data_IF_472391916329
#
_entry.id   IF_472391916329
#
_cell.length_a   1.000
_cell.length_b   1.000
_cell.length_c   1.000
_cell.angle_alpha   90.00
_cell.angle_beta   90.00
_cell.angle_gamma   90.00
#
_symmetry.space_group_name_H-M   'P 1'
#
loop_
_entity.id
_entity.type
_entity.pdbx_description
1 polymer ?
#
# COMPACT_ATOMS: atom_id res chain seq x y z
N UNK A 1 36.14 41.15 13.88
CA UNK A 1 35.73 39.58 13.61
C UNK A 1 34.15 39.29 12.84
N UNK A 2 34.55 39.14 11.93
CA UNK A 2 34.38 37.99 11.01
C UNK A 2 32.85 37.33 11.01
N UNK A 3 32.23 37.41 9.55
CA UNK A 3 31.14 36.84 9.12
C UNK A 3 31.08 35.30 9.66
N UNK A 4 30.01 34.51 9.84
CA UNK A 4 29.72 33.17 9.49
C UNK A 4 28.86 32.93 8.49
N UNK A 5 29.52 32.34 7.87
CA UNK A 5 28.91 31.99 6.65
C UNK A 5 28.71 30.42 7.02
N UNK A 6 27.63 29.71 6.73
CA UNK A 6 27.00 28.30 7.24
C UNK A 6 27.03 27.77 5.72
N UNK A 7 27.76 26.35 5.20
CA UNK A 7 27.40 25.97 4.02
C UNK A 7 26.88 25.35 3.88
N UNK A 8 25.67 24.54 2.89
CA UNK A 8 25.32 22.97 3.53
C UNK A 8 25.80 21.71 3.00
N UNK A 9 25.72 21.01 3.74
CA UNK A 9 26.82 19.91 3.76
C UNK A 9 26.03 18.89 2.47
N UNK A 10 26.92 18.82 0.97
CA UNK A 10 26.92 18.03 0.18
C UNK A 10 27.14 16.40 0.75
N UNK A 11 26.07 15.71 1.00
CA UNK A 11 26.15 14.31 1.04
C UNK A 11 27.34 13.53 -0.47
N UNK A 12 27.69 13.21 -0.36
CA UNK A 12 28.10 12.27 -1.82
C UNK A 12 27.62 10.95 -2.02
N UNK A 13 26.87 11.19 -2.83
CA UNK A 13 26.08 10.29 -3.85
C UNK A 13 27.56 9.49 -4.95
N UNK A 14 27.92 8.34 -4.20
CA UNK A 14 28.97 7.77 -4.91
C UNK A 14 28.14 7.29 -6.63
N UNK A 15 28.90 7.82 -7.45
CA UNK A 15 28.48 8.04 -8.96
C UNK A 15 28.43 6.16 -9.41
N UNK A 16 27.56 5.75 -9.58
CA UNK A 16 26.86 4.64 -10.68
C UNK A 16 27.10 5.14 -11.85
N UNK A 17 28.37 5.14 -12.94
CA UNK A 17 28.53 5.16 -14.62
C UNK A 17 27.02 4.74 -14.73
N UNK A 18 26.47 5.39 -15.45
CA UNK A 18 25.05 5.40 -16.07
C UNK A 18 25.98 5.11 -17.70
N UNK A 19 26.15 3.53 -17.98
CA UNK A 19 26.00 3.05 -19.35
C UNK A 19 24.76 3.27 -19.78
N UNK A 20 24.71 4.34 -20.78
CA UNK A 20 23.45 4.65 -21.63
C UNK A 20 23.05 3.16 -22.72
N UNK A 21 21.93 3.13 -21.94
CA UNK A 21 20.97 2.32 -22.86
C UNK A 21 20.71 2.37 -23.95
N UNK A 22 21.32 2.66 -24.76
CA UNK A 22 20.89 3.15 -26.21
C UNK A 22 21.97 1.89 -27.10
N UNK A 23 22.33 0.98 -26.79
CA UNK A 23 23.26 0.04 -27.71
C UNK A 23 22.78 -1.31 -28.09
N UNK A 24 22.55 -1.47 -29.17
CA UNK A 24 22.04 -2.91 -29.60
C UNK A 24 22.69 -4.17 -29.32
N UNK A 25 23.53 -4.29 -28.01
CA UNK A 25 24.43 -4.82 -27.70
C UNK A 25 23.60 -6.26 -27.17
N UNK A 26 22.51 -5.93 -26.78
CA UNK A 26 21.73 -7.25 -26.53
C UNK A 26 21.66 -7.93 -24.88
N UNK A 27 22.29 -9.19 -24.83
CA UNK A 27 22.25 -9.31 -23.60
C UNK A 27 23.09 -9.02 -22.84
N UNK A 28 23.97 -8.70 -21.80
CA UNK A 28 24.91 -8.06 -20.77
C UNK A 28 25.50 -9.31 -19.83
N UNK A 29 26.30 -9.75 -19.66
CA UNK A 29 26.81 -10.96 -18.57
C UNK A 29 28.10 -10.01 -17.86
N UNK A 30 27.82 -10.37 -16.79
CA UNK A 30 29.33 -10.34 -15.31
C UNK A 30 30.30 -11.17 -16.01
N UNK A 31 31.24 -10.33 -16.29
CA UNK A 31 32.24 -11.26 -15.95
C UNK A 31 32.99 -12.16 -15.01
N UNK A 32 33.04 -13.35 -14.85
CA UNK A 32 33.46 -14.77 -13.99
C UNK A 32 35.20 -15.19 -14.37
N UNK A 33 35.82 -15.68 -13.32
CA UNK A 33 37.49 -15.93 -13.66
C UNK A 33 37.21 -17.37 -14.73
N UNK A 34 36.09 -18.06 -15.20
CA UNK A 34 35.92 -18.96 -16.41
C UNK A 34 35.74 -18.17 -17.64
N UNK A 35 35.63 -16.93 -17.32
CA UNK A 35 35.02 -16.32 -18.66
C UNK A 35 36.44 -15.45 -19.24
N UNK A 36 36.66 -15.02 -18.23
CA UNK A 36 38.72 -14.47 -18.29
C UNK A 36 39.62 -15.74 -18.90
N UNK A 37 39.47 -16.47 -18.22
CA UNK A 37 40.20 -18.05 -18.87
C UNK A 37 39.71 -18.42 -20.24
N UNK A 38 38.77 -18.80 -20.70
CA UNK A 38 38.61 -18.82 -22.11
C UNK A 38 38.58 -17.66 -22.83
N UNK A 39 38.37 -16.38 -22.63
CA UNK A 39 38.91 -15.53 -23.60
C UNK A 39 40.50 -15.19 -23.40
N UNK A 40 40.93 -15.14 -22.61
CA UNK A 40 42.74 -15.15 -22.43
C UNK A 40 43.17 -16.74 -23.30
N UNK A 41 42.36 -17.74 -23.08
CA UNK A 41 43.05 -18.73 -24.39
C UNK A 41 43.14 -18.63 -25.46
N UNK A 42 41.28 -17.94 -26.22
CA UNK A 42 41.01 -17.41 -26.87
C UNK A 42 42.39 -16.08 -27.50
N UNK A 43 43.23 -15.52 -26.68
CA UNK A 43 43.78 -14.78 -27.32
C UNK A 43 45.07 -15.46 -28.07
N UNK A 44 45.56 -16.61 -27.57
CA UNK A 44 46.46 -17.34 -27.97
C UNK A 44 45.90 -18.35 -29.14
N UNK A 45 44.89 -18.12 -29.66
CA UNK A 45 44.32 -19.20 -30.53
C UNK A 45 44.71 -18.76 -32.00
N UNK A 46 45.46 -19.84 -32.63
CA UNK A 46 46.25 -19.74 -33.87
C UNK A 46 44.70 -19.77 -35.01
N UNK A 47 43.68 -20.53 -35.04
CA UNK A 47 42.70 -20.16 -35.55
C UNK A 47 41.61 -19.82 -35.34
N UNK A 48 41.49 -18.56 -34.60
CA UNK A 48 40.72 -17.83 -34.35
C UNK A 48 40.93 -16.72 -35.75
N UNK A 49 40.01 -15.56 -36.06
CA UNK A 49 40.17 -14.65 -36.81
C UNK A 49 40.28 -13.47 -36.31
N UNK A 50 41.49 -12.69 -36.80
CA UNK A 50 42.60 -11.75 -36.05
C UNK A 50 41.50 -10.71 -35.43
N UNK A 51 39.63 -10.35 -35.55
CA UNK A 51 38.63 -9.23 -35.34
C UNK A 51 38.27 -9.85 -34.01
N UNK A 52 37.99 -11.02 -34.62
CA UNK A 52 37.91 -11.80 -33.11
C UNK A 52 38.77 -11.82 -31.45
N UNK A 53 39.87 -11.53 -31.75
CA UNK A 53 41.21 -11.95 -31.28
C UNK A 53 41.38 -10.46 -30.47
N UNK A 54 41.24 -9.71 -31.27
CA UNK A 54 41.37 -8.08 -31.08
C UNK A 54 39.84 -7.68 -30.51
N UNK A 55 39.20 -8.36 -30.68
CA UNK A 55 37.65 -8.40 -29.66
C UNK A 55 37.78 -9.08 -28.02
N UNK A 56 38.28 -10.18 -28.37
CA UNK A 56 38.49 -10.98 -27.34
C UNK A 56 39.50 -10.14 -25.99
N UNK A 57 40.41 -9.40 -26.73
CA UNK A 57 41.53 -8.68 -26.21
C UNK A 57 40.33 -7.48 -25.14
N UNK A 58 39.73 -6.47 -26.32
CA UNK A 58 38.73 -5.64 -25.64
C UNK A 58 37.74 -6.02 -24.66
N UNK A 59 37.20 -7.35 -24.49
CA UNK A 59 36.53 -7.70 -23.50
C UNK A 59 36.79 -8.26 -21.99
N UNK A 60 38.46 -8.71 -22.54
CA UNK A 60 38.88 -9.36 -20.73
C UNK A 60 39.41 -8.22 -20.38
N UNK A 61 39.50 -6.40 -20.36
CA UNK A 61 39.35 -5.69 -19.76
C UNK A 61 38.74 -4.99 -19.13
N UNK A 62 37.05 -5.53 -19.59
CA UNK A 62 35.56 -5.53 -18.94
C UNK A 62 35.14 -5.87 -18.19
N UNK A 63 34.67 -5.26 -16.96
CA UNK A 63 33.73 -6.31 -16.00
C UNK A 63 32.35 -6.72 -16.29
N UNK A 64 31.89 -6.44 -17.51
CA UNK A 64 30.76 -6.43 -17.71
C UNK A 64 30.98 -6.55 -19.49
N UNK A 65 30.31 -7.68 -19.83
CA UNK A 65 30.18 -8.00 -21.61
C UNK A 65 29.21 -8.54 -21.75
N UNK A 66 28.50 -7.77 -23.89
CA UNK A 66 27.42 -8.37 -24.23
C UNK A 66 27.84 -10.13 -24.70
N UNK A 67 26.61 -10.81 -24.29
CA UNK A 67 26.63 -11.91 -24.42
C UNK A 67 26.94 -12.50 -26.13
N UNK A 68 26.74 -11.85 -27.34
CA UNK A 68 26.52 -11.66 -28.55
C UNK A 68 28.30 -11.76 -28.86
N UNK A 69 29.17 -11.09 -28.06
CA UNK A 69 30.43 -10.81 -28.72
C UNK A 69 30.96 -12.30 -28.19
N UNK A 70 30.79 -12.83 -26.82
CA UNK A 70 31.45 -13.81 -26.26
C UNK A 70 30.83 -15.22 -27.10
N UNK A 71 29.75 -15.34 -27.84
CA UNK A 71 28.42 -16.19 -28.13
C UNK A 71 29.16 -16.50 -29.62
N UNK A 72 29.95 -15.28 -30.51
CA UNK A 72 30.99 -15.14 -31.34
C UNK A 72 32.57 -15.94 -31.18
N UNK A 73 32.98 -15.29 -30.52
CA UNK A 73 34.58 -15.94 -30.43
C UNK A 73 34.23 -17.60 -29.89
N UNK A 74 33.18 -17.84 -29.22
CA UNK A 74 32.68 -19.29 -28.34
C UNK A 74 32.76 -20.70 -30.00
N UNK A 75 31.87 -19.76 -30.82
CA UNK A 75 31.49 -20.80 -31.80
C UNK A 75 32.96 -20.80 -32.41
N UNK A 76 33.10 -19.80 -32.94
CA UNK A 76 34.50 -19.64 -33.98
C UNK A 76 35.70 -20.87 -33.13
N UNK A 77 36.03 -20.69 -31.60
CA UNK A 77 36.98 -21.68 -31.20
C UNK A 77 36.86 -23.20 -31.81
N UNK A 78 38.60 -23.65 -31.47
CA UNK A 78 37.80 -25.08 -31.89
C UNK A 78 37.26 -25.98 -31.14
N UNK A 79 36.73 -26.56 -31.83
CA UNK A 79 35.62 -27.67 -31.70
C UNK A 79 35.94 -29.07 -30.31
N UNK A 80 36.98 -28.91 -30.29
CA UNK A 80 37.77 -30.05 -29.55
C UNK A 80 38.83 -29.28 -27.77
N UNK A 81 38.83 -28.16 -28.39
CA UNK A 81 39.43 -27.52 -27.01
C UNK A 81 38.17 -26.37 -26.40
N UNK A 82 37.12 -26.17 -27.20
CA UNK A 82 35.93 -25.59 -26.52
C UNK A 82 35.38 -26.17 -25.42
N UNK A 83 35.23 -25.34 -24.17
CA UNK A 83 34.05 -25.31 -23.12
C UNK A 83 33.04 -25.57 -23.33
N UNK A 84 32.36 -26.10 -22.29
CA UNK A 84 30.97 -26.18 -22.08
C UNK A 84 30.40 -25.02 -21.79
N UNK A 85 29.36 -24.31 -23.08
CA UNK A 85 29.24 -22.83 -22.59
C UNK A 85 28.09 -22.87 -21.09
N UNK A 86 27.72 -23.61 -21.22
CA UNK A 86 26.61 -24.03 -19.67
C UNK A 86 27.49 -23.74 -18.36
N UNK A 87 28.45 -24.32 -18.48
CA UNK A 87 29.74 -24.63 -17.59
C UNK A 87 30.76 -23.32 -17.29
N UNK A 88 30.84 -22.41 -18.57
CA UNK A 88 31.34 -21.62 -18.55
C UNK A 88 30.20 -20.38 -18.15
N UNK A 89 29.38 -20.07 -18.65
CA UNK A 89 28.45 -19.53 -18.18
C UNK A 89 28.35 -19.71 -16.81
N UNK A 90 28.34 -20.62 -16.01
CA UNK A 90 28.17 -20.96 -14.55
C UNK A 90 28.46 -19.96 -13.63
N UNK A 91 27.47 -19.16 -12.84
CA UNK A 91 28.21 -18.14 -11.89
C UNK A 91 28.09 -16.99 -12.57
N UNK A 92 27.45 -16.65 -13.66
CA UNK A 92 27.74 -15.51 -14.74
C UNK A 92 26.43 -14.91 -14.26
N UNK A 93 25.95 -13.55 -13.98
CA UNK A 93 25.05 -12.94 -13.86
C UNK A 93 24.30 -12.13 -15.05
N UNK A 94 23.05 -11.84 -15.15
CA UNK A 94 22.64 -10.70 -16.49
C UNK A 94 22.50 -9.53 -15.68
N UNK A 95 23.64 -8.20 -16.35
CA UNK A 95 23.27 -7.18 -15.68
C UNK A 95 21.80 -6.43 -16.42
N UNK A 96 20.55 -6.24 -15.78
CA UNK A 96 19.84 -5.58 -16.40
C UNK A 96 19.31 -4.45 -16.02
N UNK A 97 20.04 -3.73 -16.77
CA UNK A 97 19.72 -2.16 -16.74
C UNK A 97 18.09 -1.48 -16.48
N UNK A 98 17.71 -1.35 -15.12
CA UNK A 98 16.34 -0.93 -15.35
C UNK A 98 16.04 0.10 -16.30
N UNK A 99 14.85 0.10 -17.40
CA UNK A 99 14.53 0.97 -17.82
C UNK A 99 14.82 2.42 -17.10
N UNK A 100 14.38 3.54 -17.99
CA UNK A 100 15.05 4.94 -17.29
C UNK A 100 13.29 5.20 -16.89
N UNK A 101 13.07 5.73 -15.40
CA UNK A 101 12.12 5.96 -14.54
C UNK A 101 11.53 7.01 -15.43
N UNK A 102 9.74 6.34 -15.45
CA UNK A 102 9.26 7.79 -16.06
C UNK A 102 9.10 8.79 -15.43
N UNK A 103 9.60 9.56 -16.24
CA UNK A 103 9.06 11.19 -15.72
C UNK A 103 7.77 10.93 -15.19
N UNK A 104 7.39 11.61 -13.63
CA UNK A 104 5.89 12.08 -13.63
C UNK A 104 5.82 13.30 -14.21
N UNK A 105 4.52 13.44 -14.30
CA UNK A 105 3.89 14.45 -15.15
C UNK A 105 3.67 16.06 -14.28
N UNK A 106 3.95 16.72 -14.09
CA UNK A 106 3.47 17.92 -13.28
C UNK A 106 2.41 17.99 -12.73
N UNK A 107 1.10 17.15 -12.92
CA UNK A 107 -0.32 16.99 -12.02
C UNK A 107 -0.41 16.24 -11.07
N UNK A 108 0.66 14.88 -11.86
CA UNK A 108 0.55 14.24 -11.03
C UNK A 108 1.48 14.40 -9.34
N UNK A 109 2.45 15.06 -10.43
CA UNK A 109 3.24 16.07 -8.60
C UNK A 109 2.64 16.64 -7.89
N UNK A 110 1.61 17.65 -8.61
CA UNK A 110 1.14 18.18 -7.80
C UNK A 110 -0.11 17.73 -6.50
N UNK A 111 -0.68 16.68 -6.87
CA UNK A 111 -1.60 15.58 -6.62
C UNK A 111 -1.07 15.12 -5.51
N UNK A 112 0.25 14.82 -5.49
CA UNK A 112 1.07 13.90 -4.25
C UNK A 112 1.39 14.76 -3.58
N UNK A 113 1.99 16.01 -3.56
CA UNK A 113 2.03 17.35 -2.81
C UNK A 113 0.68 17.54 -2.08
N UNK A 114 -0.37 17.66 -2.73
CA UNK A 114 -1.76 18.07 -2.26
C UNK A 114 -2.04 16.90 -0.78
N UNK A 115 -1.67 15.47 -1.09
CA UNK A 115 -2.20 14.42 -0.59
C UNK A 115 -0.86 14.35 0.91
N UNK A 116 0.18 14.59 0.90
CA UNK A 116 1.35 14.77 1.92
C UNK A 116 0.67 16.04 2.79
N UNK A 117 0.66 17.43 2.26
CA UNK A 117 -0.06 18.40 3.05
C UNK A 117 -1.37 17.93 3.67
N UNK A 118 -1.93 17.22 3.23
CA UNK A 118 -3.59 16.88 3.71
C UNK A 118 -2.95 15.99 5.12
N UNK A 119 -2.20 15.07 4.77
CA UNK A 119 -1.79 14.12 5.46
C UNK A 119 -0.96 15.04 6.86
N UNK A 120 -0.22 15.80 6.17
CA UNK A 120 1.16 16.25 7.23
C UNK A 120 -0.14 17.12 8.51
N UNK A 121 -1.44 18.19 7.82
CA UNK A 121 -2.31 18.63 8.96
C UNK A 121 -3.24 17.57 9.76
N UNK A 122 -3.64 15.80 9.44
CA UNK A 122 -4.18 15.20 9.60
C UNK A 122 -3.31 14.89 11.19
N UNK A 123 -1.89 14.91 10.62
CA UNK A 123 -0.81 14.23 11.78
C UNK A 123 -0.70 15.20 12.90
N UNK A 124 -0.77 16.90 12.69
CA UNK A 124 -0.67 17.72 13.49
C UNK A 124 -2.03 18.10 14.10
N UNK A 125 -3.45 17.76 13.84
CA UNK A 125 -4.45 17.96 14.49
C UNK A 125 -4.80 16.60 15.47
N UNK A 126 -4.29 15.16 15.14
CA UNK A 126 -3.60 14.16 15.95
C UNK A 126 -3.16 14.43 17.30
N UNK A 127 -1.84 15.40 17.43
CA UNK A 127 -0.81 15.78 18.07
C UNK A 127 -1.54 17.08 18.60
N UNK A 128 -2.24 17.94 18.41
CA UNK A 128 -3.70 19.11 19.37
C UNK A 128 -4.73 18.72 20.01
N UNK A 129 -5.05 17.13 19.40
CA UNK A 129 -6.39 16.73 19.85
C UNK A 129 -6.49 16.69 21.72
N UNK A 130 -5.35 16.42 22.28
CA UNK A 130 -5.54 16.50 23.69
C UNK A 130 -5.15 17.94 24.39
N UNK A 131 -5.06 19.06 23.49
CA UNK A 131 -4.45 20.01 24.14
C UNK A 131 -5.68 21.23 23.67
N UNK A 132 -6.57 21.09 22.38
CA UNK A 132 -7.31 21.97 21.98
C UNK A 132 -8.69 21.16 22.66
N UNK A 133 -9.18 22.16 22.95
CA UNK A 133 -10.78 21.80 23.68
C UNK A 133 -11.36 20.87 22.54
N UNK A 134 -11.97 19.97 22.73
CA UNK A 134 -12.84 19.23 21.78
C UNK A 134 -14.26 19.88 20.82
N UNK A 135 -14.27 20.82 19.75
CA UNK A 135 -14.96 21.65 19.46
C UNK A 135 -16.33 20.71 19.76
N UNK A 136 -17.05 20.72 20.14
CA UNK A 136 -18.31 20.31 20.06
C UNK A 136 -18.85 20.62 18.48
N UNK A 137 -18.08 20.34 17.13
CA UNK A 137 -18.68 20.25 15.86
C UNK A 137 -19.77 19.29 15.67
N UNK A 138 -20.99 19.79 15.84
CA UNK A 138 -22.20 19.82 15.34
C UNK A 138 -22.14 19.01 13.89
N UNK A 139 -22.06 17.81 13.93
CA UNK A 139 -21.91 17.54 12.22
C UNK A 139 -23.04 17.18 11.62
N UNK A 140 -23.30 18.24 11.11
CA UNK A 140 -24.79 18.16 10.41
C UNK A 140 -24.93 16.76 9.70
N UNK A 141 -24.20 16.14 9.52
CA UNK A 141 -24.14 14.41 9.05
C UNK A 141 -24.45 13.81 9.92
N UNK A 142 -24.00 14.08 11.17
CA UNK A 142 -24.18 13.21 12.62
C UNK A 142 -26.09 13.46 12.73
N UNK A 143 -27.11 14.48 12.68
CA UNK A 143 -27.93 14.39 12.47
C UNK A 143 -28.55 13.85 11.57
N UNK A 144 -28.26 13.79 10.72
CA UNK A 144 -28.79 13.12 9.43
C UNK A 144 -28.94 11.34 9.29
N UNK A 145 -27.70 11.32 10.05
CA UNK A 145 -27.20 9.69 10.04
C UNK A 145 -28.22 8.55 11.38
N UNK A 146 -28.24 9.80 12.12
CA UNK A 146 -29.27 9.40 13.59
C UNK A 146 -30.59 9.47 12.97
N UNK A 147 -31.22 10.63 12.28
CA UNK A 147 -32.30 10.58 11.87
C UNK A 147 -32.81 9.57 11.00
N UNK A 148 -31.95 9.48 10.52
CA UNK A 148 -32.21 8.46 9.07
C UNK A 148 -32.25 6.68 9.73
N UNK A 149 -31.39 6.63 10.71
CA UNK A 149 -31.27 5.14 11.67
C UNK A 149 -32.74 5.40 12.62
N UNK A 150 -32.77 6.16 12.74
CA UNK A 150 -34.36 6.21 13.55
C UNK A 150 -35.51 6.14 12.75
N UNK A 151 -35.67 6.78 11.77
CA UNK A 151 -36.68 6.33 11.04
C UNK A 151 -36.54 5.10 10.04
N UNK A 152 -35.81 4.28 9.86
CA UNK A 152 -35.43 3.05 9.03
C UNK A 152 -36.00 2.24 10.94
N UNK A 153 -35.57 2.37 11.65
CA UNK A 153 -35.37 1.49 13.50
C UNK A 153 -37.34 1.41 13.31
N UNK A 154 -38.36 2.71 13.22
CA UNK A 154 -39.41 2.53 13.19
C UNK A 154 -40.00 1.67 12.34
N UNK A 155 -39.87 2.04 11.04
CA UNK A 155 -40.18 1.36 9.97
C UNK A 155 -40.51 -0.21 10.04
N UNK A 156 -39.10 -0.86 10.39
CA UNK A 156 -38.84 -2.00 10.88
C UNK A 156 -39.54 -2.60 11.71
N UNK A 157 -40.09 -2.27 12.39
CA UNK A 157 -40.83 -2.01 14.12
C UNK A 157 -41.84 -2.14 13.80
N UNK A 158 -42.74 -0.72 12.88
CA UNK A 158 -43.78 -1.51 12.54
C UNK A 158 -43.89 -2.59 11.56
N UNK A 159 -43.27 -2.88 10.76
CA UNK A 159 -43.28 -3.58 9.39
C UNK A 159 -43.79 -4.83 10.28
N UNK A 160 -42.80 -5.90 11.28
CA UNK A 160 -42.17 -6.55 12.31
C UNK A 160 -43.64 -6.93 12.97
N UNK A 161 -44.47 -5.35 14.02
CA UNK A 161 -46.00 -5.57 14.37
C UNK A 161 -46.43 -6.00 13.49
N UNK A 162 -46.61 -5.52 12.31
CA UNK A 162 -48.00 -6.09 11.48
C UNK A 162 -47.68 -7.63 11.27
N UNK A 163 -46.53 -8.32 10.82
CA UNK A 163 -46.40 -9.57 10.45
C UNK A 163 -47.05 -10.35 11.55
N UNK A 164 -46.42 -9.96 12.75
CA UNK A 164 -46.35 -10.38 14.04
C UNK A 164 -47.82 -10.53 14.26
N UNK A 165 -48.57 -9.27 14.00
CA UNK A 165 -49.98 -9.71 14.60
C UNK A 165 -51.09 -10.32 13.21
N UNK A 166 -50.63 -9.79 12.03
CA UNK A 166 -51.43 -10.60 11.26
C UNK A 166 -50.98 -12.62 11.01
N UNK A 167 -49.83 -13.08 11.62
CA UNK A 167 -49.54 -14.35 11.48
C UNK A 167 -50.35 -14.62 13.01
N UNK A 168 -49.93 -13.66 14.19
CA UNK A 168 -51.09 -14.34 15.49
C UNK A 168 -52.26 -14.27 15.31
N UNK A 169 -53.20 -13.35 14.58
CA UNK A 169 -54.53 -13.44 14.24
C UNK A 169 -54.88 -15.02 13.23
N UNK A 170 -53.98 -15.16 12.39
CA UNK A 170 -53.67 -15.88 11.20
C UNK A 170 -54.08 -17.16 11.95
N UNK A 171 -53.55 -17.61 13.03
CA UNK A 171 -53.45 -18.54 14.12
C UNK A 171 -54.29 -18.99 14.51
N UNK A 172 -54.90 -17.73 15.38
CA UNK A 172 -56.08 -17.67 16.18
C UNK A 172 -57.59 -18.14 15.55
N UNK A 173 -57.79 -16.90 14.56
CA UNK A 173 -58.79 -17.01 14.14
C UNK A 173 -58.71 -17.67 12.69
N UNK A 174 -58.92 -18.97 12.02
CA UNK A 174 -58.73 -19.52 11.02
C UNK A 174 -58.88 -19.29 9.56
N UNK A 175 -57.93 -18.77 8.84
CA UNK A 175 -57.97 -18.45 7.46
C UNK A 175 -58.98 -17.00 7.14
N UNK A 176 -59.41 -16.75 7.82
CA UNK A 176 -60.25 -15.27 7.13
C UNK A 176 -59.53 -14.40 6.84
N UNK A 177 -59.50 -13.55 5.90
CA UNK A 177 -58.46 -12.48 5.15
C UNK A 177 -58.75 -11.33 6.34
N UNK A 178 -60.10 -11.43 6.69
CA UNK A 178 -60.50 -10.06 7.37
C UNK A 178 -59.68 -9.53 8.91
N UNK A 179 -59.91 -10.86 9.39
CA UNK A 179 -59.56 -10.83 11.08
C UNK A 179 -57.90 -11.18 10.54
N UNK A 180 -57.55 -11.36 10.19
CA UNK A 180 -56.09 -12.05 10.06
C UNK A 180 -55.41 -9.91 10.15
N UNK A 181 -55.80 -9.21 9.22
CA UNK A 181 -55.71 -8.18 8.45
C UNK A 181 -56.24 -7.11 9.52
N UNK A 182 -57.38 -7.69 10.40
CA UNK A 182 -57.56 -6.43 11.41
C UNK A 182 -56.57 -6.94 12.88
N UNK A 183 -55.82 -8.36 12.71
CA UNK A 183 -54.86 -8.47 13.60
C UNK A 183 -53.71 -7.75 13.19
N UNK A 184 -53.35 -7.59 11.88
CA UNK A 184 -52.39 -6.51 12.01
C UNK A 184 -52.05 -5.14 11.96
N UNK A 185 -53.33 -4.56 12.21
CA UNK A 185 -53.87 -3.41 12.36
C UNK A 185 -53.48 -3.49 14.11
N UNK A 186 -54.32 -4.25 14.68
CA UNK A 186 -53.95 -4.60 16.33
C UNK A 186 -52.30 -4.76 16.71
N UNK A 187 -51.48 -5.21 16.01
CA UNK A 187 -50.43 -5.67 16.00
C UNK A 187 -49.28 -4.01 15.57
N UNK A 188 -49.96 -3.41 14.70
CA UNK A 188 -49.04 -2.10 14.89
C UNK A 188 -49.21 -1.51 15.68
N UNK A 189 -50.86 -1.03 16.37
CA UNK A 189 -51.23 -0.47 17.32
C UNK A 189 -49.98 -0.84 18.51
N UNK A 190 -49.74 -1.98 18.78
CA UNK A 190 -49.32 -2.48 20.06
C UNK A 190 -47.68 -2.95 19.88
N UNK A 191 -46.82 -2.97 18.30
CA UNK A 191 -45.82 -2.31 17.91
C UNK A 191 -45.10 -0.85 18.12
N UNK A 192 -46.82 -0.04 17.70
CA UNK A 192 -46.07 1.43 18.09
C UNK A 192 -46.10 1.84 19.97
N UNK A 193 -46.48 0.88 20.75
CA UNK A 193 -46.64 1.04 22.08
C UNK A 193 -45.06 0.20 22.62
N UNK A 194 -44.56 -0.72 21.90
CA UNK A 194 -43.42 -1.15 22.38
C UNK A 194 -42.33 -0.35 22.27
N UNK A 195 -42.28 -0.11 20.66
CA UNK A 195 -41.41 1.12 19.93
C UNK A 195 -41.28 2.53 20.91
N UNK A 196 -42.81 2.94 21.83
CA UNK A 196 -42.57 3.93 22.57
C UNK A 196 -41.77 3.75 23.79
N UNK A 197 -41.73 2.46 23.88
CA UNK A 197 -41.36 2.52 25.02
C UNK A 197 -39.43 1.73 25.10
N UNK A 198 -39.39 1.25 23.96
CA UNK A 198 -37.65 1.33 23.68
C UNK A 198 -37.12 2.31 23.71
N UNK A 199 -37.59 3.33 22.83
CA UNK A 199 -37.70 4.42 22.62
C UNK A 199 -37.05 5.20 24.10
N UNK A 200 -37.84 5.47 25.07
CA UNK A 200 -37.77 5.75 26.26
C UNK A 200 -36.99 5.58 27.26
N UNK A 201 -36.48 3.95 26.66
CA UNK A 201 -35.63 3.26 27.23
C UNK A 201 -33.91 3.31 26.97
N UNK A 202 -33.97 3.57 25.51
CA UNK A 202 -32.88 4.08 24.57
C UNK A 202 -32.52 5.17 25.15
N UNK A 203 -33.34 6.06 24.93
CA UNK A 203 -32.66 7.80 25.10
C UNK A 203 -32.53 8.32 26.51
N UNK A 204 -33.20 7.04 27.63
CA UNK A 204 -33.37 7.48 29.02
C UNK A 204 -31.33 6.94 29.23
N UNK A 205 -31.20 5.40 28.43
CA UNK A 205 -29.84 4.76 28.90
C UNK A 205 -28.61 5.57 27.84
N UNK A 206 -28.72 6.52 27.46
CA UNK A 206 -27.95 7.76 26.59
C UNK A 206 -27.60 8.62 27.35
N UNK A 207 -29.04 9.34 28.39
CA UNK A 207 -28.61 10.10 29.69
C UNK A 207 -28.07 9.75 30.64
N UNK A 208 -28.01 8.05 30.82
CA UNK A 208 -27.43 7.60 31.71
C UNK A 208 -25.97 7.12 31.64
N UNK A 209 -25.32 7.25 30.80
CA UNK A 209 -23.76 7.57 30.85
C UNK A 209 -22.92 8.99 30.76
N UNK A 210 -22.64 8.66 32.53
CA UNK A 210 -21.33 9.62 33.16
C UNK A 210 -19.93 9.21 32.01
N UNK A 211 -19.63 10.23 32.03
CA UNK A 211 -18.83 10.41 31.65
C UNK A 211 -17.47 10.49 32.89
N UNK A 212 -17.21 8.88 32.87
CA UNK A 212 -16.06 8.47 33.52
C UNK A 212 -15.11 8.10 33.06
N UNK A 213 -14.09 9.14 32.91
CA UNK A 213 -12.46 8.64 32.76
C UNK A 213 -12.13 9.51 33.61
N UNK A 214 -12.25 9.70 35.10
CA UNK A 214 -11.42 9.97 35.95
C UNK A 214 -10.13 9.30 35.88
N UNK A 215 -9.10 9.32 35.37
CA UNK A 215 -8.07 9.10 35.32
C UNK A 215 -7.17 9.95 36.87
N UNK A 216 -7.51 8.58 37.24
CA UNK A 216 -6.76 9.10 38.69
C UNK A 216 -5.06 8.86 38.53
N UNK A 217 -4.09 9.83 38.52
CA UNK A 217 -2.65 10.16 38.03
C UNK A 217 -2.62 10.03 39.59
N UNK A 218 -1.54 8.62 40.24
CA UNK A 218 -1.26 8.66 41.29
C UNK A 218 0.26 9.57 41.14
N UNK A 219 0.42 10.67 41.79
CA UNK A 219 1.45 11.64 41.95
C UNK A 219 2.09 10.85 43.09
N UNK A 220 3.43 10.33 42.71
CA UNK A 220 4.86 9.82 43.83
C UNK A 220 4.77 10.78 44.38
N UNK A 221 4.52 11.73 45.10
CA UNK A 221 5.94 13.19 45.86
C UNK A 221 6.65 12.62 46.79
N UNK A 222 7.79 13.22 46.36
CA UNK A 222 8.89 13.16 46.32
C UNK A 222 9.56 12.99 47.75
N UNK A 223 9.99 12.08 48.21
CA UNK A 223 10.75 12.47 50.32
C UNK A 223 11.58 13.21 50.06
N UNK A 224 11.60 14.21 50.98
CA UNK A 224 12.85 14.83 51.86
C UNK A 224 12.24 15.42 53.04
N UNK A 225 12.71 14.20 54.40
CA UNK A 225 12.78 15.02 55.68
C UNK A 225 13.93 13.78 56.46
#
# INVERSE_FOLDING_TARGET
MIAAENSPTTTGATGTTTVDGGGNDGLVLSTTETIHSFLAGALSDVELSDDLRELASSLCDHPTLPYKHLRSIWICSNSSTRPDLMVMLFGSNFVFSSPKPREKSEELKARLRKLEEASERKAYDELVKDITPKKVVDEPFSSYKDQMGFGLHVTLMMFTGYLVGYYAFRALFSHSPAMSAAGGILGLVGGMLVETLLFIIRTSSQDRKPTKKSTSFTSKQKKNQ
#
